data_IF_879902938132
#
_entry.id   IF_879902938132
#
_cell.length_a   1.000
_cell.length_b   1.000
_cell.length_c   1.000
_cell.angle_alpha   90.00
_cell.angle_beta   90.00
_cell.angle_gamma   90.00
#
_symmetry.space_group_name_H-M   'P 1'
#
loop_
_entity.id
_entity.type
_entity.pdbx_description
1 polymer ?
#
# COMPACT_ATOMS: atom_id res chain seq x y z
N UNK A 1 -6.48 -26.04 67.16
CA UNK A 1 -7.48 -25.88 65.48
C UNK A 1 -6.92 -24.69 64.86
N UNK A 2 -7.53 -23.50 65.63
CA UNK A 2 -7.83 -22.34 64.96
C UNK A 2 -6.32 -21.82 64.42
N UNK A 3 -5.42 -22.12 64.45
CA UNK A 3 -4.26 -21.46 63.60
C UNK A 3 -4.04 -22.08 62.30
N UNK A 4 -4.10 -23.01 61.76
CA UNK A 4 -4.42 -23.13 60.28
C UNK A 4 -5.05 -21.67 59.74
N UNK A 5 -6.50 -21.42 60.16
CA UNK A 5 -7.24 -20.88 59.32
C UNK A 5 -6.49 -19.27 59.07
N UNK A 6 -5.77 -18.80 60.82
CA UNK A 6 -5.31 -17.66 60.87
C UNK A 6 -3.82 -17.68 59.30
N UNK A 7 -2.98 -18.68 59.52
CA UNK A 7 -1.87 -18.33 58.45
C UNK A 7 -2.56 -18.54 57.02
N UNK A 8 -3.78 -19.69 56.88
CA UNK A 8 -4.42 -19.29 55.36
C UNK A 8 -5.04 -18.49 54.97
N UNK A 9 -5.37 -17.46 55.89
CA UNK A 9 -6.04 -16.30 55.81
C UNK A 9 -4.92 -15.00 55.61
N UNK A 10 -4.06 -15.31 56.41
CA UNK A 10 -2.84 -14.20 56.02
C UNK A 10 -1.71 -14.83 54.89
N UNK A 11 -2.13 -15.54 54.60
CA UNK A 11 -0.92 -15.87 52.98
C UNK A 11 -2.06 -15.33 52.16
N UNK A 12 -3.49 -15.58 52.10
CA UNK A 12 -4.27 -14.97 50.74
C UNK A 12 -4.10 -13.17 51.18
N UNK A 13 -4.13 -12.35 52.09
CA UNK A 13 -4.25 -11.40 52.03
C UNK A 13 -2.68 -10.54 51.65
N UNK A 14 -1.90 -11.39 51.90
CA UNK A 14 -0.11 -11.41 51.59
C UNK A 14 0.07 -11.45 50.11
N UNK A 15 -0.88 -12.66 49.26
CA UNK A 15 -0.59 -12.47 47.45
C UNK A 15 -1.66 -11.74 47.39
N UNK A 16 -2.57 -11.43 47.79
CA UNK A 16 -3.60 -10.24 47.31
C UNK A 16 -2.62 -9.18 46.77
N UNK A 17 -2.12 -8.18 48.11
CA UNK A 17 -1.57 -7.31 47.59
C UNK A 17 -0.10 -7.77 47.31
N UNK A 18 0.67 -8.42 46.60
CA UNK A 18 1.42 -8.83 45.37
C UNK A 18 1.11 -8.63 44.53
N UNK A 19 -0.67 -9.72 44.31
CA UNK A 19 -1.32 -9.71 42.82
C UNK A 19 -1.57 -7.64 42.83
N UNK A 20 -1.92 -7.13 43.96
CA UNK A 20 -2.20 -5.53 43.58
C UNK A 20 -1.10 -5.20 42.53
N UNK A 21 0.16 -4.97 43.68
CA UNK A 21 1.13 -4.28 42.80
C UNK A 21 1.72 -4.78 41.63
N UNK A 22 1.88 -6.05 41.38
CA UNK A 22 2.33 -6.79 40.18
C UNK A 22 1.50 -6.49 39.15
N UNK A 23 0.25 -6.50 39.41
CA UNK A 23 -0.42 -5.95 38.16
C UNK A 23 -0.53 -4.54 37.59
N UNK A 24 -0.80 -3.44 38.49
CA UNK A 24 -0.73 -2.21 38.24
C UNK A 24 0.99 -1.89 37.59
N UNK A 25 2.23 -2.54 37.80
CA UNK A 25 2.88 -2.14 37.07
C UNK A 25 2.88 -3.32 35.64
N UNK A 26 2.20 -4.16 35.56
CA UNK A 26 2.38 -4.63 34.17
C UNK A 26 1.92 -3.81 33.54
N UNK A 27 0.22 -3.23 33.90
CA UNK A 27 -0.54 -2.94 32.48
C UNK A 27 0.13 -1.07 32.36
N UNK A 28 0.68 -0.85 33.41
CA UNK A 28 1.91 0.54 33.00
C UNK A 28 2.58 0.12 31.72
N UNK A 29 3.47 -0.73 32.19
CA UNK A 29 4.25 -1.28 30.95
C UNK A 29 3.71 -1.81 29.91
N UNK A 30 2.76 -2.27 29.77
CA UNK A 30 1.80 -2.43 28.28
C UNK A 30 1.34 -1.50 27.79
N UNK A 31 0.83 -0.42 28.34
CA UNK A 31 -0.03 0.60 28.37
C UNK A 31 0.98 1.72 27.44
N UNK A 32 2.38 1.66 28.19
CA UNK A 32 3.74 2.55 27.49
C UNK A 32 3.85 2.21 26.33
N UNK A 33 4.42 0.67 26.09
CA UNK A 33 4.59 0.19 25.00
C UNK A 33 3.63 0.37 24.21
N UNK A 34 2.75 0.55 24.39
CA UNK A 34 1.52 0.55 22.86
C UNK A 34 1.55 1.70 22.27
N UNK A 35 1.46 2.50 23.68
CA UNK A 35 1.79 4.01 23.15
C UNK A 35 3.00 4.39 22.36
N UNK A 36 4.05 4.13 22.28
CA UNK A 36 5.42 4.47 21.63
C UNK A 36 5.38 3.61 20.30
N UNK A 37 4.73 2.74 20.28
CA UNK A 37 4.54 2.04 18.68
C UNK A 37 3.41 2.61 18.40
N UNK A 38 2.51 2.86 18.87
CA UNK A 38 1.50 3.76 17.85
C UNK A 38 2.32 5.40 17.31
N UNK A 39 2.85 5.68 18.40
CA UNK A 39 3.63 7.42 17.78
C UNK A 39 4.93 7.46 16.59
N UNK A 40 5.58 6.02 16.82
CA UNK A 40 6.72 5.59 16.01
C UNK A 40 5.87 5.46 14.45
N UNK A 41 4.81 4.60 14.32
CA UNK A 41 4.26 3.98 13.27
C UNK A 41 3.57 4.99 12.53
N UNK A 42 2.73 5.89 13.58
CA UNK A 42 1.93 7.90 13.01
C UNK A 42 3.21 8.87 12.37
N UNK A 43 4.69 8.44 12.88
CA UNK A 43 5.65 9.28 12.47
C UNK A 43 6.26 9.07 11.20
N UNK A 44 6.54 7.53 11.20
CA UNK A 44 6.92 6.44 10.02
C UNK A 44 5.71 6.93 8.53
N UNK A 45 4.46 6.98 8.94
CA UNK A 45 3.36 6.91 7.63
C UNK A 45 3.25 8.17 7.18
N UNK A 46 3.65 9.32 8.12
CA UNK A 46 3.99 10.74 8.03
C UNK A 46 5.27 10.79 6.95
N UNK A 47 5.86 10.44 7.69
CA UNK A 47 7.45 10.26 6.48
C UNK A 47 7.74 9.90 5.24
N UNK A 48 6.78 8.71 5.01
CA UNK A 48 6.31 8.42 4.24
C UNK A 48 5.75 9.05 3.04
N UNK A 49 4.58 9.41 3.49
CA UNK A 49 3.44 10.59 2.74
C UNK A 49 4.54 11.73 2.39
N UNK A 50 5.16 11.84 2.98
CA UNK A 50 6.33 13.86 2.31
C UNK A 50 7.13 13.05 1.20
N UNK A 51 7.71 12.16 1.51
CA UNK A 51 8.34 11.21 0.67
C UNK A 51 7.32 10.81 -0.65
N UNK A 52 6.48 10.29 -0.63
CA UNK A 52 5.81 9.92 -1.75
C UNK A 52 5.27 10.87 -2.69
N UNK A 53 5.39 12.54 -1.82
CA UNK A 53 4.65 13.43 -2.49
C UNK A 53 5.72 14.39 -3.29
N UNK A 54 7.12 14.13 -2.30
CA UNK A 54 8.08 14.45 -3.51
C UNK A 54 8.77 14.08 -4.56
N UNK A 55 8.39 12.42 -4.45
CA UNK A 55 8.55 12.13 -5.47
C UNK A 55 7.30 12.18 -7.00
N UNK A 56 6.14 12.46 -6.29
CA UNK A 56 5.11 12.93 -7.60
C UNK A 56 5.89 14.94 -7.98
N UNK A 57 6.12 15.42 -7.01
CA UNK A 57 7.05 16.41 -7.46
C UNK A 57 7.99 16.58 -8.12
N UNK A 58 9.13 15.63 -7.93
CA UNK A 58 10.01 15.46 -9.08
C UNK A 58 9.43 14.62 -10.25
N UNK A 59 8.66 13.80 -10.22
CA UNK A 59 8.16 12.86 -11.18
C UNK A 59 7.37 13.78 -12.26
N UNK A 60 6.49 15.17 -11.94
CA UNK A 60 5.84 16.14 -12.75
C UNK A 60 7.08 16.46 -12.95
N UNK A 61 7.87 17.78 -12.47
CA UNK A 61 9.00 18.18 -13.07
C UNK A 61 9.62 18.12 -13.82
N UNK A 62 10.14 16.30 -13.81
CA UNK A 62 10.76 15.38 -14.47
C UNK A 62 10.08 15.38 -16.25
N UNK A 63 8.90 14.79 -15.99
CA UNK A 63 7.27 15.24 -17.20
C UNK A 63 7.78 16.29 -18.04
N UNK A 64 7.45 17.71 -16.76
CA UNK A 64 7.94 19.07 -17.53
C UNK A 64 8.79 19.56 -18.25
N UNK A 65 10.39 18.63 -17.74
CA UNK A 65 11.36 19.11 -17.99
C UNK A 65 11.80 18.74 -19.83
N UNK A 66 11.18 17.26 -19.76
CA UNK A 66 10.94 16.31 -20.80
C UNK A 66 10.45 16.91 -21.68
N UNK A 67 10.05 17.99 -21.58
CA UNK A 67 8.58 18.66 -22.73
C UNK A 67 7.76 17.66 -23.17
N UNK A 68 7.29 16.43 -22.12
CA UNK A 68 6.55 15.47 -22.14
C UNK A 68 4.71 16.68 -21.56
N UNK A 69 4.12 17.05 -22.37
CA UNK A 69 2.71 18.20 -21.72
C UNK A 69 2.26 17.25 -20.93
N UNK A 70 1.47 18.25 -20.20
CA UNK A 70 0.89 17.29 -19.29
C UNK A 70 -0.62 17.14 -19.45
N UNK A 71 -0.82 16.55 -20.89
CA UNK A 71 -1.83 15.96 -21.49
C UNK A 71 -2.31 14.48 -21.51
N UNK A 72 -0.76 14.32 -20.94
CA UNK A 72 -0.02 12.89 -20.70
C UNK A 72 -0.68 12.02 -19.52
N UNK A 73 -1.51 13.03 -18.78
CA UNK A 73 -2.18 11.98 -17.95
C UNK A 73 -3.31 11.25 -18.25
N UNK A 74 -4.00 11.93 -18.99
CA UNK A 74 -5.96 11.16 -19.61
C UNK A 74 -5.51 10.30 -20.65
N UNK A 75 -4.78 10.80 -21.92
CA UNK A 75 -4.01 9.97 -22.83
C UNK A 75 -3.08 8.82 -22.05
N UNK A 76 -2.79 8.62 -21.18
CA UNK A 76 -2.11 7.83 -20.21
C UNK A 76 -2.90 6.37 -19.97
N UNK A 77 -4.27 7.38 -19.01
CA UNK A 77 -5.07 6.73 -18.56
C UNK A 77 -5.58 5.65 -19.53
N UNK A 78 -6.09 6.07 -20.87
CA UNK A 78 -7.10 5.69 -21.96
C UNK A 78 -5.84 4.83 -22.61
N UNK A 79 -4.72 4.89 -22.36
CA UNK A 79 -3.82 3.81 -23.42
C UNK A 79 -3.59 2.78 -22.46
N UNK A 80 -3.66 2.85 -21.23
CA UNK A 80 -3.62 1.34 -19.94
C UNK A 80 -4.53 0.84 -19.93
N UNK A 81 -5.81 1.61 -20.45
CA UNK A 81 -7.28 0.65 -20.11
C UNK A 81 -7.21 -0.13 -21.83
N UNK A 82 -6.73 0.61 -23.38
CA UNK A 82 -7.06 0.28 -24.30
C UNK A 82 -5.69 -1.55 -24.19
N UNK A 83 -4.63 -1.21 -23.52
CA UNK A 83 -3.36 -1.73 -23.26
C UNK A 83 -3.63 -3.20 -22.22
N UNK A 84 -4.78 -3.19 -21.42
CA UNK A 84 -5.73 -3.76 -20.29
C UNK A 84 -6.62 -5.10 -20.97
N UNK A 85 -7.59 -4.01 -22.18
CA UNK A 85 -8.28 -4.81 -22.74
C UNK A 85 -7.62 -5.97 -23.90
N UNK A 86 -6.43 -4.98 -24.58
CA UNK A 86 -5.87 -5.82 -25.40
C UNK A 86 -5.21 -7.13 -24.46
N UNK A 87 -4.36 -7.03 -23.43
CA UNK A 87 -4.30 -8.13 -22.72
C UNK A 87 -5.23 -9.35 -22.45
N UNK A 88 -6.59 -8.96 -22.35
CA UNK A 88 -7.72 -9.90 -22.23
C UNK A 88 -8.36 -10.59 -23.46
N UNK A 89 -7.61 -10.16 -24.60
CA UNK A 89 -7.86 -10.82 -25.90
C UNK A 89 -9.02 -9.99 -26.87
N UNK A 90 -9.54 -8.64 -26.29
CA UNK A 90 -10.35 -8.19 -26.68
C UNK A 90 -9.84 -7.38 -28.59
N UNK A 91 -10.66 -7.38 -29.39
CA UNK A 91 -10.64 -6.83 -30.64
C UNK A 91 -10.03 -5.69 -30.68
N UNK A 92 -9.11 -4.97 -31.61
CA UNK A 92 -9.33 -3.57 -31.98
C UNK A 92 -10.58 -2.83 -31.87
N UNK A 93 -11.38 -3.30 -32.40
CA UNK A 93 -13.11 -3.03 -33.04
C UNK A 93 -13.71 -3.12 -31.44
N UNK A 94 -13.57 -4.07 -30.75
CA UNK A 94 -14.49 -3.85 -29.27
C UNK A 94 -13.48 -3.32 -28.28
N UNK A 95 -11.98 -2.89 -28.51
CA UNK A 95 -11.64 -1.77 -27.73
C UNK A 95 -12.15 -0.23 -28.10
N UNK A 96 -12.18 0.26 -29.51
CA UNK A 96 -12.85 1.60 -30.00
C UNK A 96 -14.02 1.28 -29.83
N UNK A 97 -14.81 0.61 -29.20
CA UNK A 97 -16.08 1.02 -28.97
C UNK A 97 -16.40 1.28 -27.97
N UNK A 98 -15.49 1.11 -26.63
CA UNK A 98 -15.64 0.95 -25.21
C UNK A 98 -14.77 2.36 -25.13
N UNK A 99 -13.74 2.62 -25.48
CA UNK A 99 -12.95 3.97 -25.46
C UNK A 99 -13.74 4.82 -26.22
N UNK A 100 -14.89 5.02 -27.07
CA UNK A 100 -15.02 5.81 -28.42
C UNK A 100 -14.07 6.59 -28.98
N UNK A 101 -13.21 5.63 -29.53
CA UNK A 101 -12.25 6.13 -30.50
C UNK A 101 -12.10 4.89 -31.95
N UNK A 102 -11.49 5.66 -32.83
CA UNK A 102 -11.71 4.78 -34.08
C UNK A 102 -11.21 3.39 -34.14
N UNK A 103 -11.01 2.50 -35.09
CA UNK A 103 -10.34 1.24 -34.82
C UNK A 103 -9.22 2.00 -35.58
N UNK A 104 -8.45 2.13 -36.41
CA UNK A 104 -7.22 2.72 -36.74
C UNK A 104 -6.70 3.72 -35.49
N UNK A 105 -6.97 4.57 -35.17
CA UNK A 105 -6.61 5.33 -34.05
C UNK A 105 -6.09 4.20 -32.54
N UNK A 106 -7.11 3.22 -32.77
CA UNK A 106 -6.59 2.12 -31.19
C UNK A 106 -5.70 1.43 -31.67
N UNK A 107 -5.53 0.59 -33.19
CA UNK A 107 -4.55 0.17 -33.58
C UNK A 107 -3.27 0.97 -33.73
N UNK A 108 -3.23 1.99 -33.99
CA UNK A 108 -1.99 3.22 -34.12
C UNK A 108 -1.21 3.27 -32.70
N UNK A 109 -1.99 3.22 -31.84
CA UNK A 109 -1.86 3.82 -30.63
C UNK A 109 -1.49 2.65 -29.58
N UNK A 110 -1.72 0.83 -30.21
CA UNK A 110 -1.30 -0.17 -29.36
C UNK A 110 -0.30 -0.67 -30.07
N UNK A 111 0.64 -0.75 -31.77
CA UNK A 111 1.16 -1.00 -32.51
C UNK A 111 2.79 -0.77 -31.58
N UNK A 112 3.25 0.26 -30.98
CA UNK A 112 3.91 0.32 -30.09
C UNK A 112 4.58 -0.63 -29.60
N UNK A 113 3.22 -1.00 -28.54
CA UNK A 113 3.25 -2.00 -27.32
C UNK A 113 3.02 -3.51 -27.44
N UNK A 114 2.32 -3.68 -28.73
CA UNK A 114 2.36 -5.02 -29.29
C UNK A 114 3.52 -5.98 -29.93
N UNK A 115 3.93 -5.13 -30.82
CA UNK A 115 5.40 -5.20 -31.61
C UNK A 115 6.44 -5.93 -30.92
N UNK A 116 6.87 -5.30 -29.59
CA UNK A 116 7.82 -5.65 -28.66
C UNK A 116 7.60 -6.80 -27.74
N UNK A 117 6.13 -7.62 -27.80
CA UNK A 117 5.91 -8.77 -27.36
C UNK A 117 6.45 -10.04 -28.13
N UNK A 118 6.69 -9.65 -29.37
CA UNK A 118 6.88 -10.93 -30.15
C UNK A 118 8.24 -11.33 -30.26
N UNK A 119 8.75 -10.26 -30.33
CA UNK A 119 10.89 -10.76 -30.35
C UNK A 119 11.28 -11.31 -28.95
N UNK A 120 10.10 -10.72 -27.78
CA UNK A 120 10.82 -11.34 -25.94
C UNK A 120 10.53 -12.56 -26.17
N UNK A 121 9.26 -13.41 -27.05
CA UNK A 121 8.91 -14.82 -27.00
C UNK A 121 10.06 -15.47 -27.50
N UNK A 122 10.71 -15.55 -28.45
CA UNK A 122 11.72 -16.12 -29.55
C UNK A 122 13.19 -16.61 -28.74
N UNK A 123 13.51 -15.26 -27.85
CA UNK A 123 14.92 -15.27 -27.11
C UNK A 123 14.81 -16.22 -25.90
N UNK A 124 13.53 -17.17 -25.71
CA UNK A 124 13.25 -18.31 -24.49
C UNK A 124 13.41 -19.95 -25.11
N UNK A 125 13.21 -19.55 -26.45
CA UNK A 125 12.98 -21.20 -26.98
C UNK A 125 14.69 -21.62 -27.22
#
# INVERSE_FOLDING_TARGET
MGWIITILFGTAVVLLVISFVKTTQSNSKLEQQIEHVSISVLNEVHELEKQLRNIQLDAEITAQQAGVAPAASDERLLLREMLDLQKRGYSFESIAAQTKLKPHEVEHMLTPYIADRTERGLVAQ
#
